data_IF_592296344004
#
_entry.id   IF_592296344004
#
_cell.length_a   1.000
_cell.length_b   1.000
_cell.length_c   1.000
_cell.angle_alpha   90.00
_cell.angle_beta   90.00
_cell.angle_gamma   90.00
#
_symmetry.space_group_name_H-M   'P 1'
#
loop_
_entity.id
_entity.type
_entity.pdbx_description
1 polymer ?
#
# COMPACT_ATOMS: atom_id res chain seq x y z
N UNK A 1 33.27 17.07 37.01
CA UNK A 1 32.53 15.27 37.53
C UNK A 1 31.06 15.67 37.57
N UNK A 2 30.08 14.76 37.10
CA UNK A 2 29.04 14.11 37.24
C UNK A 2 28.11 13.80 36.09
N UNK A 3 28.26 12.64 36.30
CA UNK A 3 27.84 11.07 35.69
C UNK A 3 27.10 11.32 34.60
N UNK A 4 27.77 10.17 33.44
CA UNK A 4 27.36 9.47 32.69
C UNK A 4 26.06 8.58 33.00
N UNK A 5 24.72 8.95 32.30
CA UNK A 5 23.89 8.28 32.70
C UNK A 5 24.25 7.28 31.34
N UNK A 6 24.32 5.85 31.56
CA UNK A 6 24.17 5.28 30.62
C UNK A 6 22.75 4.96 30.11
N UNK A 7 22.38 5.26 29.14
CA UNK A 7 20.43 4.53 28.43
C UNK A 7 21.21 3.41 28.16
N UNK A 8 20.48 2.25 28.54
CA UNK A 8 20.97 0.99 28.37
C UNK A 8 19.85 0.65 27.23
N UNK A 9 20.70 -0.45 26.28
CA UNK A 9 20.17 -0.97 25.15
C UNK A 9 19.04 -1.33 26.14
N UNK A 10 17.47 -1.05 25.66
CA UNK A 10 16.59 -1.87 26.16
C UNK A 10 16.32 -3.27 25.93
N UNK A 11 16.20 -4.09 26.13
CA UNK A 11 15.84 -5.72 25.79
C UNK A 11 15.41 -5.49 24.31
N UNK A 12 15.81 -6.44 23.66
CA UNK A 12 15.60 -6.75 22.42
C UNK A 12 14.15 -7.79 22.38
N UNK A 13 13.25 -7.22 21.56
CA UNK A 13 11.92 -7.80 22.18
C UNK A 13 12.02 -8.83 21.44
N UNK A 14 11.36 -10.23 21.97
CA UNK A 14 11.99 -12.09 21.41
C UNK A 14 11.75 -11.93 19.96
N UNK A 15 10.46 -10.76 19.33
CA UNK A 15 10.33 -11.43 18.08
C UNK A 15 11.24 -10.60 17.29
N UNK A 16 11.60 -9.76 17.35
CA UNK A 16 12.83 -8.99 16.75
C UNK A 16 14.02 -9.79 16.12
N UNK A 17 14.50 -11.13 17.46
CA UNK A 17 15.63 -11.66 17.10
C UNK A 17 15.25 -12.92 16.14
N UNK A 18 14.07 -13.88 16.44
CA UNK A 18 13.66 -14.76 15.67
C UNK A 18 12.90 -14.19 14.64
N UNK A 19 12.79 -12.48 14.17
CA UNK A 19 12.33 -12.04 12.88
C UNK A 19 13.93 -11.92 12.20
N UNK A 20 14.54 -11.53 12.34
CA UNK A 20 16.08 -11.37 12.30
C UNK A 20 16.54 -12.61 11.86
N UNK A 21 16.37 -13.42 12.77
CA UNK A 21 16.76 -15.43 12.46
C UNK A 21 15.89 -15.53 10.64
N UNK A 22 14.68 -15.96 11.11
CA UNK A 22 13.75 -15.95 10.22
C UNK A 22 13.96 -15.29 9.00
N UNK A 23 14.75 -13.64 8.56
CA UNK A 23 15.20 -13.10 7.46
C UNK A 23 16.61 -13.96 6.90
N UNK A 24 17.58 -13.73 7.59
CA UNK A 24 18.34 -14.29 7.49
C UNK A 24 18.30 -16.34 7.18
N UNK A 25 17.95 -16.92 7.49
CA UNK A 25 17.44 -18.22 7.09
C UNK A 25 16.60 -18.19 5.82
N UNK A 26 15.47 -17.68 5.69
CA UNK A 26 14.81 -17.01 4.25
C UNK A 26 16.52 -17.05 2.90
N UNK A 27 16.78 -15.88 3.97
CA UNK A 27 17.81 -15.18 2.50
C UNK A 27 18.87 -16.94 2.34
N UNK A 28 19.60 -17.40 3.26
CA UNK A 28 20.46 -18.59 2.42
C UNK A 28 19.55 -19.70 2.39
N UNK A 29 18.01 -19.93 2.24
CA UNK A 29 18.06 -20.79 1.71
C UNK A 29 17.56 -19.92 0.23
N UNK A 30 17.07 -18.83 -0.03
CA UNK A 30 16.83 -18.42 -1.78
C UNK A 30 18.67 -18.36 -2.16
N UNK A 31 19.31 -18.31 -1.43
CA UNK A 31 20.90 -18.13 -1.90
C UNK A 31 21.71 -19.19 -2.68
N UNK A 32 21.05 -20.48 -1.68
CA UNK A 32 21.54 -21.92 -2.31
C UNK A 32 20.64 -21.91 -3.52
N UNK A 33 19.70 -21.58 -3.51
CA UNK A 33 18.74 -21.73 -4.62
C UNK A 33 19.23 -21.76 -6.00
N UNK A 34 19.26 -20.13 -5.60
CA UNK A 34 19.71 -19.09 -7.31
C UNK A 34 21.27 -19.72 -7.62
N UNK A 35 22.57 -19.98 -6.58
CA UNK A 35 23.54 -20.86 -6.94
C UNK A 35 23.55 -22.14 -7.62
N UNK A 36 22.66 -22.56 -6.69
CA UNK A 36 22.25 -23.88 -7.79
C UNK A 36 22.19 -23.94 -9.22
N UNK A 37 20.81 -22.73 -9.20
CA UNK A 37 20.58 -22.68 -10.74
C UNK A 37 21.51 -22.39 -11.36
N UNK A 38 22.24 -21.65 -10.90
CA UNK A 38 23.28 -20.73 -11.96
C UNK A 38 24.82 -21.88 -12.06
N UNK A 39 25.29 -22.56 -11.16
CA UNK A 39 25.78 -23.65 -11.51
C UNK A 39 25.74 -23.96 -12.69
N UNK A 40 23.92 -24.97 -12.57
CA UNK A 40 23.71 -25.63 -13.57
C UNK A 40 23.69 -24.90 -14.66
N UNK A 41 23.57 -24.06 -14.72
CA UNK A 41 23.27 -23.17 -15.94
C UNK A 41 24.93 -23.04 -16.40
N UNK A 42 25.86 -22.84 -15.99
CA UNK A 42 26.97 -22.59 -16.25
C UNK A 42 27.90 -23.99 -16.76
N UNK A 43 27.40 -24.87 -16.01
CA UNK A 43 28.10 -26.28 -16.35
C UNK A 43 27.11 -26.91 -17.71
N UNK A 44 26.19 -26.56 -17.78
CA UNK A 44 26.04 -26.64 -19.26
C UNK A 44 26.36 -25.85 -20.13
N UNK A 45 26.73 -25.30 -20.26
CA UNK A 45 27.59 -24.17 -21.57
C UNK A 45 29.13 -24.14 -21.19
N UNK A 46 29.17 -25.65 -20.66
CA UNK A 46 30.66 -25.98 -20.80
C UNK A 46 31.61 -25.11 -19.38
N UNK A 47 31.30 -24.40 -18.80
CA UNK A 47 32.16 -23.47 -18.07
C UNK A 47 32.88 -24.37 -17.26
N UNK A 48 34.11 -24.28 -16.63
CA UNK A 48 34.93 -25.05 -15.24
C UNK A 48 34.39 -24.22 -14.30
N UNK A 49 34.33 -24.96 -12.89
CA UNK A 49 34.27 -24.38 -11.68
C UNK A 49 33.17 -23.39 -11.89
N UNK A 50 31.65 -24.02 -12.29
CA UNK A 50 30.68 -23.31 -12.49
C UNK A 50 29.96 -22.97 -10.87
N UNK A 51 30.10 -24.29 -9.57
CA UNK A 51 29.58 -23.65 -8.54
C UNK A 51 30.56 -22.30 -8.37
N UNK A 52 32.06 -21.76 -8.37
CA UNK A 52 32.85 -20.84 -8.10
C UNK A 52 32.15 -19.34 -8.30
N UNK A 53 31.52 -19.43 -9.76
CA UNK A 53 31.03 -18.95 -11.00
C UNK A 53 30.08 -18.27 -9.87
N UNK A 54 29.30 -18.98 -9.91
CA UNK A 54 27.60 -19.22 -9.44
C UNK A 54 27.66 -18.29 -8.52
N UNK A 55 28.54 -18.23 -7.68
CA UNK A 55 29.04 -17.63 -6.42
C UNK A 55 29.35 -16.18 -6.43
N UNK A 56 30.32 -16.09 -6.98
CA UNK A 56 30.71 -14.67 -8.17
C UNK A 56 29.92 -14.33 -8.45
N UNK A 57 28.94 -14.64 -9.03
CA UNK A 57 27.60 -14.10 -10.18
C UNK A 57 26.64 -13.48 -9.02
N UNK A 58 26.49 -14.37 -8.41
CA UNK A 58 25.24 -13.83 -7.64
C UNK A 58 25.31 -12.92 -6.28
N UNK A 59 26.89 -12.83 -5.94
CA UNK A 59 27.27 -12.02 -5.02
C UNK A 59 27.29 -10.92 -5.87
N UNK A 60 27.83 -10.38 -7.33
CA UNK A 60 27.95 -9.37 -8.16
C UNK A 60 26.21 -8.80 -8.75
N UNK A 61 25.53 -9.74 -8.39
CA UNK A 61 23.92 -9.55 -8.49
C UNK A 61 23.44 -8.81 -7.37
N UNK A 62 23.74 -9.47 -6.28
CA UNK A 62 22.64 -9.28 -4.83
C UNK A 62 23.36 -8.81 -3.66
N UNK A 63 24.71 -8.55 -3.72
CA UNK A 63 25.54 -7.92 -2.56
C UNK A 63 26.28 -6.59 -2.74
N UNK A 64 25.11 -5.53 -2.76
CA UNK A 64 25.91 -4.29 -2.62
C UNK A 64 25.91 -3.38 -1.37
N UNK A 65 27.64 -3.36 -1.70
CA UNK A 65 27.74 -2.56 -0.11
C UNK A 65 27.31 -1.26 0.07
N UNK A 66 27.04 -0.53 1.33
CA UNK A 66 27.25 0.57 1.65
C UNK A 66 28.36 0.99 1.76
N UNK A 67 29.07 2.17 0.70
CA UNK A 67 30.13 3.00 0.67
C UNK A 67 30.91 3.05 1.69
N UNK A 68 29.89 3.81 2.86
CA UNK A 68 30.61 4.20 4.37
C UNK A 68 30.91 2.96 5.05
N UNK A 69 30.10 1.61 5.15
CA UNK A 69 30.06 0.78 6.52
C UNK A 69 30.85 -0.30 5.90
N UNK A 70 30.43 -0.09 4.81
CA UNK A 70 30.71 -1.94 3.71
C UNK A 70 30.04 -2.73 4.19
N UNK A 71 28.69 -2.63 4.95
CA UNK A 71 27.36 -3.21 5.05
C UNK A 71 26.77 -3.43 4.09
N UNK A 72 25.69 -4.63 3.25
CA UNK A 72 24.98 -4.74 2.83
C UNK A 72 24.16 -4.14 2.83
N UNK A 73 23.29 -3.13 1.82
CA UNK A 73 22.18 -2.41 0.94
C UNK A 73 21.30 -2.84 1.65
N UNK A 74 20.34 -1.96 1.91
CA UNK A 74 18.51 -2.99 2.27
C UNK A 74 17.62 -1.96 2.17
N UNK A 75 18.21 -1.83 0.67
CA UNK A 75 17.20 -1.25 -0.48
C UNK A 75 16.59 -2.32 -0.99
N UNK A 76 15.40 -2.36 -1.32
CA UNK A 76 14.34 -3.53 -2.22
C UNK A 76 14.72 -3.44 -3.57
N UNK A 77 15.47 -2.28 -3.93
CA UNK A 77 15.36 -1.79 -5.12
C UNK A 77 16.14 -3.38 -6.71
N UNK A 78 16.34 -3.92 -5.75
CA UNK A 78 17.21 -5.45 -6.52
C UNK A 78 16.59 -6.75 -6.24
N UNK A 79 15.33 -7.24 -7.04
CA UNK A 79 16.81 -8.75 -7.33
C UNK A 79 15.60 -8.60 -8.92
N UNK A 80 15.82 -7.85 -9.67
CA UNK A 80 15.37 -8.13 -11.64
C UNK A 80 16.34 -7.40 -12.18
N UNK A 81 16.42 -7.45 -13.87
CA UNK A 81 16.90 -6.64 -14.72
C UNK A 81 16.00 -5.25 -15.02
N UNK A 82 15.95 -4.14 -14.82
CA UNK A 82 14.66 -2.88 -14.74
C UNK A 82 14.52 -2.73 -15.92
N UNK A 83 13.47 -2.56 -16.03
CA UNK A 83 11.84 -2.51 -17.54
C UNK A 83 12.54 -1.08 -17.91
N UNK A 84 13.06 -0.27 -16.95
CA UNK A 84 13.26 1.60 -17.04
C UNK A 84 14.74 1.72 -16.76
N UNK A 85 15.18 2.82 -17.02
CA UNK A 85 16.36 3.18 -16.59
C UNK A 85 16.24 4.16 -15.74
N UNK A 86 15.60 3.90 -14.78
CA UNK A 86 15.39 4.05 -13.24
C UNK A 86 16.68 3.98 -12.35
N UNK A 87 17.71 5.11 -11.69
CA UNK A 87 18.80 4.92 -11.00
C UNK A 87 19.73 4.60 -11.95
N UNK A 88 20.05 4.38 -13.59
CA UNK A 88 20.88 3.87 -14.39
C UNK A 88 20.93 2.20 -14.62
N UNK A 89 19.70 1.66 -14.66
CA UNK A 89 19.47 0.19 -14.37
C UNK A 89 19.84 0.25 -12.69
N UNK A 90 19.67 0.92 -11.75
CA UNK A 90 20.27 0.30 -10.60
C UNK A 90 21.57 0.44 -10.50
N UNK A 91 22.78 1.32 -11.28
CA UNK A 91 24.06 1.39 -11.28
C UNK A 91 24.25 2.55 -10.44
N UNK A 92 23.24 3.54 -10.43
CA UNK A 92 23.70 4.79 -9.94
C UNK A 92 22.72 4.75 -8.82
N UNK A 93 22.76 3.68 -7.75
CA UNK A 93 21.44 2.92 -6.35
C UNK A 93 22.12 4.40 -5.52
N UNK A 94 21.09 4.95 -4.78
CA UNK A 94 21.59 6.11 -3.63
C UNK A 94 22.62 5.29 -2.62
N UNK A 95 22.48 4.01 -2.88
CA UNK A 95 23.35 2.97 -1.58
C UNK A 95 24.62 2.77 -2.18
N UNK A 96 25.33 3.42 -3.02
CA UNK A 96 26.63 3.60 -3.93
C UNK A 96 27.29 4.65 -3.45
N UNK A 97 26.25 5.74 -3.24
CA UNK A 97 26.92 6.75 -2.97
C UNK A 97 27.92 7.52 -1.65
N UNK A 98 28.92 8.18 -1.42
CA UNK A 98 29.41 8.86 -0.55
C UNK A 98 28.09 9.51 0.76
N UNK A 99 28.23 9.39 1.80
CA UNK A 99 26.90 10.15 2.38
C UNK A 99 26.86 11.93 2.11
N UNK A 100 27.66 12.56 1.57
CA UNK A 100 27.87 13.61 1.10
C UNK A 100 27.05 13.80 -0.03
N UNK A 101 27.77 12.86 -1.43
CA UNK A 101 26.68 12.72 -2.68
C UNK A 101 24.92 12.45 -2.28
N UNK A 102 24.74 11.51 -1.77
CA UNK A 102 23.23 11.23 -1.11
C UNK A 102 22.56 12.53 -0.52
N UNK A 103 23.44 13.10 -0.01
CA UNK A 103 22.55 14.57 0.64
C UNK A 103 22.76 15.23 -0.18
N UNK A 104 23.33 15.58 -1.35
CA UNK A 104 23.28 16.37 -2.66
C UNK A 104 22.34 15.98 -3.24
N UNK A 105 22.33 15.09 -3.86
CA UNK A 105 21.42 14.14 -4.98
C UNK A 105 20.01 14.27 -4.39
N UNK A 106 19.98 14.25 -2.69
CA UNK A 106 18.30 14.24 -2.17
C UNK A 106 18.23 15.84 -2.31
N UNK A 107 18.95 16.72 -1.70
CA UNK A 107 18.52 17.77 -1.90
C UNK A 107 18.29 18.76 -3.59
N UNK A 108 18.90 18.19 -4.72
CA UNK A 108 18.83 18.46 -6.24
C UNK A 108 17.64 17.63 -6.72
N UNK A 109 17.12 16.37 -6.20
CA UNK A 109 15.81 15.86 -6.18
C UNK A 109 14.61 16.87 -5.65
N UNK A 110 14.49 17.08 -4.16
CA UNK A 110 13.76 18.02 -3.58
C UNK A 110 13.70 19.22 -3.90
N UNK A 111 14.73 19.37 -4.68
CA UNK A 111 14.87 21.09 -5.09
C UNK A 111 14.16 21.09 -6.59
N UNK A 112 14.69 19.85 -7.22
CA UNK A 112 13.58 19.56 -8.45
C UNK A 112 12.16 19.71 -8.58
N UNK A 113 11.95 18.63 -7.39
CA UNK A 113 10.32 18.60 -7.11
C UNK A 113 9.68 19.79 -7.20
N UNK A 114 10.26 20.24 -5.78
CA UNK A 114 10.07 21.77 -5.44
C UNK A 114 9.80 23.24 -6.89
N UNK A 115 10.48 22.74 -7.56
CA UNK A 115 10.98 23.90 -8.98
C UNK A 115 9.54 23.37 -9.74
N UNK A 116 8.91 21.74 -10.23
CA UNK A 116 8.51 21.52 -10.81
C UNK A 116 7.01 21.39 -9.99
N UNK A 117 6.66 21.63 -9.18
CA UNK A 117 5.51 21.87 -8.53
C UNK A 117 5.22 23.93 -8.25
N UNK A 118 6.20 24.52 -8.38
CA UNK A 118 6.33 25.64 -8.65
C UNK A 118 5.88 26.25 -10.10
N UNK A 119 6.38 25.12 -11.15
CA UNK A 119 6.00 25.52 -12.69
C UNK A 119 4.17 25.29 -13.09
N UNK A 120 4.45 26.11 -13.96
CA UNK A 120 2.78 25.78 -14.63
C UNK A 120 2.25 24.79 -14.65
N UNK A 121 2.99 23.84 -14.96
CA UNK A 121 2.15 22.68 -15.28
C UNK A 121 2.42 21.77 -13.73
N UNK A 122 3.27 21.84 -12.85
CA UNK A 122 2.91 21.53 -11.35
C UNK A 122 1.76 22.60 -10.99
N UNK A 123 1.85 23.71 -10.93
CA UNK A 123 0.19 24.75 -10.91
C UNK A 123 -0.75 24.23 -11.23
N UNK A 124 -0.77 23.80 -12.40
CA UNK A 124 -1.91 23.51 -13.44
C UNK A 124 -2.59 22.00 -12.50
N UNK A 125 -1.81 20.93 -12.40
CA UNK A 125 -2.31 19.49 -11.44
C UNK A 125 -2.94 20.21 -10.31
N UNK A 126 -1.99 20.66 -9.60
CA UNK A 126 -3.03 21.37 -8.04
C UNK A 126 -3.57 22.51 -8.54
N UNK A 127 -4.21 23.24 -9.24
CA UNK A 127 -5.47 23.39 -9.79
C UNK A 127 -6.40 22.67 -9.92
N UNK A 128 -6.26 21.70 -10.63
CA UNK A 128 -7.00 20.68 -10.63
C UNK A 128 -7.32 19.51 -9.71
N UNK A 129 -6.18 19.27 -9.31
CA UNK A 129 -6.86 18.62 -7.78
C UNK A 129 -7.81 19.34 -6.76
N UNK A 130 -7.10 20.86 -6.34
CA UNK A 130 -8.46 21.52 -5.22
C UNK A 130 -9.28 21.87 -6.06
N UNK A 131 -9.78 21.72 -7.27
CA UNK A 131 -11.09 21.92 -8.27
C UNK A 131 -11.53 20.63 -7.99
N UNK A 132 -11.25 19.63 -8.11
CA UNK A 132 -11.69 17.99 -7.55
C UNK A 132 -12.08 17.92 -6.01
N UNK A 133 -11.25 18.11 -5.72
CA UNK A 133 -11.39 18.15 -3.82
C UNK A 133 -12.88 19.41 -3.52
N UNK A 134 -12.50 20.22 -4.56
CA UNK A 134 -13.98 21.43 -4.18
C UNK A 134 -15.32 20.66 -4.60
N UNK A 135 -15.00 19.77 -5.40
CA UNK A 135 -16.20 19.73 -5.90
C UNK A 135 -16.72 18.23 -5.19
N UNK A 136 -15.50 17.70 -4.42
CA UNK A 136 -15.92 16.50 -3.65
C UNK A 136 -16.84 16.77 -2.47
N UNK A 137 -16.37 18.34 -1.86
CA UNK A 137 -16.57 18.89 -0.66
C UNK A 137 -18.59 19.05 -1.17
N UNK A 138 -18.41 19.73 -2.00
CA UNK A 138 -19.66 19.95 -2.36
C UNK A 138 -20.66 18.87 -2.47
N UNK A 139 -20.56 17.83 -3.04
CA UNK A 139 -21.47 16.46 -3.20
C UNK A 139 -21.12 16.03 -1.90
N UNK A 140 -20.15 15.90 -0.84
CA UNK A 140 -20.53 15.24 0.47
C UNK A 140 -20.98 16.25 1.52
N UNK A 141 -21.31 17.47 0.76
CA UNK A 141 -22.06 18.92 1.91
C UNK A 141 -23.76 17.92 1.71
N UNK A 142 -24.27 17.45 0.71
CA UNK A 142 -25.55 17.08 0.21
C UNK A 142 -25.88 15.76 0.41
N UNK A 143 -25.04 15.07 1.04
CA UNK A 143 -24.95 13.71 1.53
C UNK A 143 -25.20 13.42 2.99
N UNK A 144 -26.79 13.34 3.08
CA UNK A 144 -27.12 12.95 4.50
C UNK A 144 -26.29 11.49 4.92
N UNK A 145 -26.01 11.53 6.42
CA UNK A 145 -25.17 10.44 6.88
C UNK A 145 -23.85 9.98 6.79
N UNK A 146 -23.10 10.88 5.79
CA UNK A 146 -21.93 10.72 5.32
C UNK A 146 -21.11 11.74 5.96
N UNK A 147 -20.08 10.81 6.27
CA UNK A 147 -18.58 11.99 6.87
C UNK A 147 -17.23 11.35 6.01
N UNK A 148 -16.72 12.02 5.46
CA UNK A 148 -15.52 11.63 4.97
C UNK A 148 -14.21 12.42 5.76
N UNK A 149 -13.69 11.86 6.91
CA UNK A 149 -12.42 12.18 7.70
C UNK A 149 -11.17 12.55 7.22
N UNK A 150 -10.96 11.82 5.84
CA UNK A 150 -9.31 11.64 5.44
C UNK A 150 -9.68 10.64 3.83
N UNK A 151 -9.06 11.53 2.96
CA UNK A 151 -8.95 10.47 1.44
C UNK A 151 -7.64 10.99 0.97
N UNK A 152 -7.34 10.25 0.30
CA UNK A 152 -5.71 10.21 -0.78
C UNK A 152 -4.99 9.69 -0.56
N UNK A 153 -3.63 9.43 -0.51
CA UNK A 153 -2.28 9.08 -0.81
C UNK A 153 -1.86 8.45 -1.90
N UNK A 154 -0.59 8.73 -1.74
CA UNK A 154 0.35 8.42 -3.34
C UNK A 154 0.85 7.40 -3.22
N UNK A 155 -0.45 6.90 -4.21
CA UNK A 155 -0.63 5.01 -4.65
C UNK A 155 -0.06 4.32 -3.18
N UNK A 156 -0.83 3.96 -2.15
CA UNK A 156 -2.33 3.18 -2.64
C UNK A 156 -3.01 4.40 -1.93
N UNK A 157 -4.09 4.70 -3.16
CA UNK A 157 -5.20 5.63 -2.46
C UNK A 157 -6.27 4.83 -1.08
N UNK A 158 -6.50 6.04 -0.40
CA UNK A 158 -6.81 5.30 0.93
C UNK A 158 -8.32 6.49 1.04
N UNK A 159 -9.21 6.11 1.72
CA UNK A 159 -10.42 6.73 2.51
C UNK A 159 -11.03 6.24 3.98
N UNK A 160 -11.28 7.28 4.50
CA UNK A 160 -11.82 6.68 5.85
C UNK A 160 -12.50 7.67 6.57
N UNK A 161 -13.98 7.36 6.83
CA UNK A 161 -14.75 7.72 7.19
C UNK A 161 -15.84 7.04 8.12
N UNK A 162 -17.43 7.63 8.14
CA UNK A 162 -18.12 7.09 8.35
C UNK A 162 -19.81 7.08 7.39
N UNK A 163 -20.63 6.29 7.34
CA UNK A 163 -21.74 5.79 6.39
C UNK A 163 -22.66 5.44 7.14
N UNK A 164 -23.73 6.59 7.62
CA UNK A 164 -25.01 6.37 8.30
C UNK A 164 -24.40 5.35 9.82
N UNK A 165 -23.64 5.52 10.49
CA UNK A 165 -23.33 5.69 11.47
C UNK A 165 -22.02 4.50 11.63
N UNK A 166 -21.69 4.06 10.82
CA UNK A 166 -20.52 2.76 10.58
C UNK A 166 -19.27 3.38 10.05
N UNK A 167 -18.23 3.05 10.97
CA UNK A 167 -17.06 3.73 10.13
C UNK A 167 -16.99 3.04 9.16
N UNK A 168 -16.11 3.41 8.59
CA UNK A 168 -15.48 2.90 6.99
C UNK A 168 -13.93 3.08 6.43
N UNK A 169 -13.39 2.11 6.36
CA UNK A 169 -11.94 1.77 5.61
C UNK A 169 -11.78 1.49 3.90
N UNK A 170 -11.85 2.59 3.16
CA UNK A 170 -11.30 2.02 1.53
C UNK A 170 -9.94 2.00 1.52
N UNK A 171 -9.50 1.19 0.53
CA UNK A 171 -8.23 1.10 0.22
C UNK A 171 -7.75 0.48 -0.67
N UNK A 172 -7.19 0.96 -2.14
CA UNK A 172 -6.90 0.44 -2.74
C UNK A 172 -5.14 -0.09 -2.74
N UNK A 173 -4.98 -1.77 -3.49
CA UNK A 173 -3.23 -1.66 -3.36
C UNK A 173 -3.48 -2.76 -4.93
N UNK A 174 -2.09 -2.07 -5.86
CA UNK A 174 -1.47 -3.26 -6.72
C UNK A 174 -3.01 -3.13 -7.91
N UNK A 175 -3.81 -1.98 -8.14
CA UNK A 175 -5.15 -2.29 -9.47
C UNK A 175 -6.25 -3.12 -8.31
N UNK A 176 -6.22 -3.44 -7.10
CA UNK A 176 -7.45 -4.30 -6.27
C UNK A 176 -7.67 -3.19 -5.16
N UNK A 177 -9.03 -3.13 -5.11
CA UNK A 177 -9.75 -2.42 -3.69
C UNK A 177 -10.40 -3.02 -2.74
N UNK A 178 -10.07 -2.92 -1.39
CA UNK A 178 -11.23 -3.16 -0.83
C UNK A 178 -11.89 -2.50 0.49
N UNK A 179 -13.39 -2.60 0.81
CA UNK A 179 -13.50 -1.50 1.83
C UNK A 179 -13.93 -2.57 3.26
N UNK A 180 -13.61 -2.04 4.36
CA UNK A 180 -13.54 -2.74 5.43
C UNK A 180 -14.59 -1.75 6.46
N UNK A 181 -15.62 -2.49 6.91
CA UNK A 181 -16.79 -1.77 8.23
C UNK A 181 -16.48 -1.97 9.56
N UNK A 182 -17.10 -0.81 10.01
CA UNK A 182 -17.46 -0.96 11.49
C UNK A 182 -16.22 -1.35 12.25
N UNK A 183 -14.74 -0.30 11.81
CA UNK A 183 -13.42 -0.68 12.31
C UNK A 183 -13.41 -0.58 13.74
N UNK A 184 -12.34 -1.34 14.24
CA UNK A 184 -12.11 -1.57 15.69
C UNK A 184 -11.07 -1.67 16.60
N UNK A 185 -10.43 -1.36 17.44
CA UNK A 185 -8.69 -1.56 17.36
C UNK A 185 -8.67 -2.60 17.07
N UNK A 186 -7.29 -2.85 16.80
CA UNK A 186 -7.32 -4.61 16.18
C UNK A 186 -6.02 -4.83 17.24
N UNK A 187 -5.70 -4.07 18.28
CA UNK A 187 -4.12 -4.15 19.20
C UNK A 187 -3.12 -4.23 18.53
N UNK A 188 -2.96 -4.11 17.21
CA UNK A 188 -2.04 -4.05 16.20
C UNK A 188 -1.23 -2.60 16.24
N UNK A 189 -0.21 -2.54 16.13
CA UNK A 189 0.82 -0.93 16.43
C UNK A 189 2.09 -1.45 15.65
N UNK A 190 1.57 0.17 14.97
CA UNK A 190 2.89 0.13 13.46
C UNK A 190 3.44 1.58 13.74
N UNK A 191 5.17 1.34 13.45
CA UNK A 191 5.62 2.15 14.08
C UNK A 191 5.74 3.58 12.28
N UNK A 192 5.31 4.40 12.85
CA UNK A 192 5.24 5.64 12.10
C UNK A 192 6.27 6.57 12.21
N UNK A 193 6.67 7.40 11.03
CA UNK A 193 7.90 8.60 11.32
C UNK A 193 6.93 9.78 12.30
N UNK A 194 7.25 10.06 13.23
CA UNK A 194 6.54 11.28 14.14
C UNK A 194 7.45 12.55 13.83
N UNK A 195 8.73 12.75 12.92
CA UNK A 195 9.41 13.81 12.25
C UNK A 195 10.94 13.42 12.62
N UNK A 196 11.50 14.97 11.95
CA UNK A 196 13.06 13.98 12.57
C UNK A 196 13.38 15.62 13.26
N UNK A 197 14.16 14.78 14.19
CA UNK A 197 14.94 15.67 15.73
C UNK A 197 15.68 17.28 14.64
N UNK A 198 16.34 18.01 15.47
CA UNK A 198 16.90 18.95 15.17
C UNK A 198 18.55 18.58 14.89
N UNK A 199 19.23 17.15 14.98
CA UNK A 199 20.58 16.28 14.41
C UNK A 199 20.31 15.57 13.62
N UNK A 200 19.18 15.63 12.64
CA UNK A 200 18.48 14.71 11.68
C UNK A 200 18.38 13.42 12.25
N UNK A 201 18.21 12.92 13.42
CA UNK A 201 17.53 11.62 13.78
C UNK A 201 16.10 11.64 13.39
N UNK A 202 15.60 10.39 13.16
CA UNK A 202 14.03 10.35 12.70
C UNK A 202 13.70 10.14 13.75
N UNK A 203 12.39 10.55 14.33
CA UNK A 203 11.90 9.98 15.79
C UNK A 203 10.64 9.50 14.59
N UNK A 204 10.57 8.10 15.60
CA UNK A 204 9.28 6.90 15.43
C UNK A 204 8.10 7.09 16.74
N UNK A 205 6.89 7.34 16.28
CA UNK A 205 6.06 6.90 17.29
C UNK A 205 4.73 5.81 16.97
N UNK A 206 4.65 4.93 18.24
CA UNK A 206 3.69 3.62 17.75
C UNK A 206 2.19 4.20 17.14
N UNK A 207 1.51 4.20 16.23
CA UNK A 207 0.67 4.33 15.65
C UNK A 207 -0.65 2.67 15.96
N UNK A 208 -1.82 3.03 16.76
CA UNK A 208 -2.53 1.60 16.27
C UNK A 208 -3.40 1.62 15.39
N UNK A 209 -3.31 0.49 14.89
CA UNK A 209 -4.38 -0.29 13.65
C UNK A 209 -5.71 -0.67 14.07
N UNK A 210 -6.59 0.00 13.41
CA UNK A 210 -7.59 -0.38 13.38
C UNK A 210 -8.20 -1.48 12.09
N UNK A 211 -9.17 -2.30 12.87
CA UNK A 211 -9.26 -3.42 11.27
C UNK A 211 -10.73 -3.18 11.85
N UNK A 212 -11.82 -3.52 10.13
CA UNK A 212 -13.05 -3.69 10.30
C UNK A 212 -13.52 -4.79 9.44
N UNK A 213 -14.70 -5.30 9.15
CA UNK A 213 -15.35 -6.41 8.57
C UNK A 213 -14.91 -6.03 6.69
N UNK A 214 -14.32 -7.30 6.16
CA UNK A 214 -14.37 -7.05 4.85
C UNK A 214 -15.57 -7.11 3.98
N UNK A 215 -16.49 -6.02 3.87
CA UNK A 215 -17.85 -6.03 3.29
C UNK A 215 -18.31 -6.02 1.71
N UNK A 216 -16.94 -5.59 1.17
CA UNK A 216 -16.41 -5.63 -0.47
C UNK A 216 -14.86 -5.54 -0.80
N UNK A 217 -14.68 -6.25 -2.40
CA UNK A 217 -13.39 -6.29 -2.35
C UNK A 217 -13.13 -6.63 -4.20
N UNK A 218 -12.64 -5.85 -5.24
CA UNK A 218 -12.96 -5.64 -5.97
C UNK A 218 -11.37 -5.17 -7.20
N UNK A 219 -11.49 -4.75 -8.18
CA UNK A 219 -10.45 -4.40 -9.50
C UNK A 219 -10.69 -2.47 -9.56
N UNK A 220 -10.04 -2.09 -9.81
CA UNK A 220 -10.03 -0.38 -10.51
C UNK A 220 -10.63 -0.57 -11.60
N UNK A 221 -11.28 -1.96 -12.43
CA UNK A 221 -11.72 -1.49 -13.62
C UNK A 221 -13.20 -1.82 -13.27
N UNK A 222 -13.68 -2.09 -12.40
CA UNK A 222 -15.03 -2.40 -11.38
C UNK A 222 -16.02 -1.04 -12.27
N UNK A 223 -17.14 -1.95 -12.74
CA UNK A 223 -18.29 -0.49 -13.33
C UNK A 223 -18.66 0.34 -11.92
N UNK A 224 -18.17 1.36 -12.00
CA UNK A 224 -18.82 2.40 -11.74
C UNK A 224 -17.53 3.15 -10.45
N UNK A 225 -16.48 2.21 -10.87
CA UNK A 225 -15.11 2.77 -10.08
C UNK A 225 -14.83 4.52 -10.31
N UNK A 226 -14.97 4.94 -10.98
CA UNK A 226 -14.68 6.14 -11.13
C UNK A 226 -13.47 6.45 -11.60
N UNK A 227 -12.84 7.68 -12.01
CA UNK A 227 -11.54 8.28 -11.74
C UNK A 227 -11.67 9.54 -11.13
N UNK A 228 -12.56 9.67 -10.71
CA UNK A 228 -12.93 11.20 -10.48
C UNK A 228 -13.00 11.00 -8.72
N UNK A 229 -12.32 11.73 -7.66
CA UNK A 229 -12.72 11.91 -5.93
C UNK A 229 -13.98 11.54 -5.81
N UNK A 230 -14.89 12.07 -6.71
CA UNK A 230 -16.82 12.50 -6.19
C UNK A 230 -16.86 11.05 -6.76
N UNK A 231 -16.42 10.39 -7.87
CA UNK A 231 -17.19 9.26 -8.53
C UNK A 231 -16.75 8.18 -7.72
N UNK A 232 -15.25 8.40 -6.96
CA UNK A 232 -15.03 7.22 -6.23
C UNK A 232 -15.84 7.38 -4.42
N UNK A 233 -15.74 8.41 -3.87
CA UNK A 233 -16.75 8.59 -2.75
C UNK A 233 -18.08 8.19 -3.12
N UNK A 234 -18.68 8.51 -4.48
CA UNK A 234 -19.97 7.92 -4.48
C UNK A 234 -19.96 6.40 -4.68
N UNK A 235 -18.83 5.90 -5.47
CA UNK A 235 -18.86 4.43 -5.50
C UNK A 235 -18.69 4.04 -4.05
N UNK A 236 -17.80 4.42 -3.38
CA UNK A 236 -17.68 3.70 -1.97
C UNK A 236 -19.13 3.60 -0.45
N UNK A 237 -19.88 4.79 -0.73
CA UNK A 237 -20.84 4.98 0.05
C UNK A 237 -22.06 4.12 -0.91
N UNK A 238 -22.23 4.18 -2.03
CA UNK A 238 -23.20 3.53 -2.61
C UNK A 238 -22.89 1.85 -2.18
N UNK A 239 -21.62 0.89 -2.30
CA UNK A 239 -21.64 0.13 -1.96
C UNK A 239 -21.63 -0.53 -0.34
N UNK A 240 -21.22 0.64 0.61
CA UNK A 240 -21.56 0.31 2.09
C UNK A 240 -23.13 0.51 1.91
N UNK A 241 -23.61 1.55 1.62
CA UNK A 241 -25.49 1.50 2.19
C UNK A 241 -26.11 0.02 1.40
N UNK A 242 -25.58 -0.09 0.09
CA UNK A 242 -26.10 -1.28 -0.53
C UNK A 242 -25.56 -2.64 0.96
N UNK A 243 -25.05 -2.53 1.00
CA UNK A 243 -24.23 -3.77 2.26
C UNK A 243 -25.39 -3.81 3.41
N UNK A 244 -25.64 -2.56 4.33
CA UNK A 244 -26.43 -2.20 5.23
C UNK A 244 -27.54 -2.10 5.24
N UNK A 245 -28.43 -2.46 3.60
CA UNK A 245 -29.60 -2.38 3.50
C UNK A 245 -30.13 -4.02 3.22
N UNK A 246 -28.96 -4.70 2.84
CA UNK A 246 -28.92 -6.28 2.55
C UNK A 246 -29.02 -6.61 3.93
N UNK A 247 -28.05 -6.13 5.28
CA UNK A 247 -27.96 -6.74 6.27
C UNK A 247 -29.60 -6.53 6.76
N UNK A 248 -30.12 -5.21 6.76
CA UNK A 248 -31.43 -5.08 7.33
C UNK A 248 -32.39 -5.69 6.90
N UNK A 249 -32.09 -6.30 5.55
CA UNK A 249 -33.67 -6.70 4.84
C UNK A 249 -34.20 -8.11 5.47
N UNK A 250 -35.10 -8.13 5.47
CA UNK A 250 -36.82 -8.93 6.22
C UNK A 250 -37.40 -9.25 5.05
N UNK A 251 -37.48 -8.89 3.64
CA UNK A 251 -38.09 -9.12 2.84
C UNK A 251 -37.68 -10.28 2.15
N UNK A 252 -36.90 -10.94 2.21
CA UNK A 252 -36.56 -12.77 1.08
C UNK A 252 -36.88 -13.20 1.53
N UNK A 253 -38.31 -13.06 2.47
CA UNK A 253 -39.37 -14.35 2.30
C UNK A 253 -40.76 -13.58 1.60
N UNK A 254 -41.00 -12.72 0.74
CA UNK A 254 -42.26 -11.64 0.61
C UNK A 254 -42.33 -12.72 -0.43
N UNK A 255 -43.61 -12.29 -1.16
CA UNK A 255 -44.21 -12.84 -2.05
C UNK A 255 -44.01 -11.84 -3.63
N UNK A 256 -43.07 -12.55 -3.94
CA UNK A 256 -42.74 -11.44 -5.15
C UNK A 256 -43.63 -11.75 -6.50
N UNK A 257 -44.74 -12.67 -6.54
CA UNK A 257 -46.06 -13.05 -7.38
C UNK A 257 -46.12 -11.78 -8.65
N UNK A 258 -46.42 -10.47 -7.97
CA UNK A 258 -46.77 -9.92 -8.30
C UNK A 258 -46.18 -8.99 -9.37
N UNK A 259 -44.56 -8.62 -8.74
CA UNK A 259 -43.35 -8.42 -9.71
C UNK A 259 -43.13 -9.58 -10.70
N UNK A 260 -42.75 -10.64 -10.78
CA UNK A 260 -43.34 -11.86 -11.53
C UNK A 260 -44.16 -11.57 -12.58
N UNK A 261 -45.27 -11.77 -12.56
CA UNK A 261 -46.44 -11.59 -13.14
C UNK A 261 -46.38 -10.31 -14.13
N UNK A 262 -45.24 -8.76 -14.14
CA UNK A 262 -45.35 -7.69 -14.58
C UNK A 262 -44.07 -8.26 -15.07
N UNK A 263 -42.88 -8.89 -14.81
CA UNK A 263 -41.74 -9.30 -15.65
C UNK A 263 -41.87 -9.83 -16.50
N UNK A 264 -42.83 -10.87 -16.20
CA UNK A 264 -42.76 -12.55 -17.44
C UNK A 264 -42.01 -13.51 -16.61
N UNK A 265 -40.38 -13.03 -15.86
CA UNK A 265 -39.61 -13.43 -15.33
C UNK A 265 -39.41 -13.64 -13.92
N UNK A 266 -38.88 -15.17 -13.58
CA UNK A 266 -38.58 -15.35 -12.11
C UNK A 266 -37.64 -14.25 -11.50
N UNK A 267 -38.26 -13.79 -11.08
CA UNK A 267 -37.27 -12.57 -9.91
C UNK A 267 -36.58 -13.37 -8.36
N UNK A 268 -35.28 -13.69 -9.09
CA UNK A 268 -34.48 -13.84 -7.98
C UNK A 268 -33.48 -13.09 -7.08
N UNK A 269 -34.10 -11.87 -7.09
CA UNK A 269 -33.53 -10.65 -6.29
C UNK A 269 -34.49 -10.02 -5.62
N UNK A 270 -34.06 -9.84 -4.37
CA UNK A 270 -35.20 -8.79 -3.32
C UNK A 270 -34.89 -7.15 -4.46
N UNK A 271 -36.67 -7.15 -4.45
CA UNK A 271 -36.54 -5.50 -5.11
C UNK A 271 -35.88 -4.20 -4.37
N UNK A 272 -36.27 -4.66 -3.18
CA UNK A 272 -35.80 -3.33 -2.07
C UNK A 272 -34.21 -3.57 -1.66
N UNK A 273 -33.41 -4.51 -1.59
CA UNK A 273 -32.00 -4.58 -1.40
C UNK A 273 -31.30 -5.29 -2.12
N UNK A 274 -31.97 -6.04 -3.42
CA UNK A 274 -30.58 -6.34 -4.13
C UNK A 274 -29.96 -7.66 -3.74
N UNK A 275 -30.33 -8.34 -3.02
CA UNK A 275 -29.79 -9.57 -2.50
C UNK A 275 -30.25 -10.59 -3.57
N UNK A 276 -29.95 -11.60 -3.79
CA UNK A 276 -29.95 -12.67 -4.81
C UNK A 276 -30.78 -13.85 -3.66
N UNK A 277 -31.84 -14.40 -4.04
CA UNK A 277 -32.89 -15.03 -3.72
C UNK A 277 -32.18 -16.60 -4.32
N UNK A 278 -32.71 -17.51 -3.41
CA UNK A 278 -32.88 -19.02 -3.77
C UNK A 278 -33.45 -19.35 -5.01
N UNK A 279 -33.31 -20.21 -6.06
CA UNK A 279 -34.80 -20.61 -6.75
C UNK A 279 -35.47 -21.29 -5.89
N UNK A 280 -36.61 -21.37 -6.06
CA UNK A 280 -37.90 -21.80 -5.69
C UNK A 280 -37.83 -22.76 -5.91
#
# INVERSE_FOLDING_TARGET
MSSSTFVGQGPELPRTAEYRERVERARGEARSRYRDHLAAAFERHGVAESGELADMALDALTVWPYVDSGGRCRCSCHPGLPESDLHDYGFDCVCTHAPKDRRRAFNEWRNGIEAFWRSPEGQQITAADQAADAALQTWLAEQIGVVVHDHGGFAPEQWRGTVDGHSFYFRERHDEWSIELDLRPSGRFVRTVAGTASDGTVRYQKRALDDGDVIASGTTDSQRYGTMPVERAQFIVDTIRTHLARQACTHGGDDLSSIEGILGIEVRWCSACGTRLPAR
#
